data_IF_261401516524
#
_entry.id   IF_261401516524
#
_cell.length_a   1.000
_cell.length_b   1.000
_cell.length_c   1.000
_cell.angle_alpha   90.00
_cell.angle_beta   90.00
_cell.angle_gamma   90.00
#
_symmetry.space_group_name_H-M   'P 1'
#
loop_
_entity.id
_entity.type
_entity.pdbx_description
1 polymer ?
#
# COMPACT_ATOMS: atom_id res chain seq x y z
N UNK A 1 7.88 -7.44 -9.97
CA UNK A 1 6.75 -6.13 -9.74
C UNK A 1 6.92 -5.22 -8.77
N UNK A 2 6.32 -6.28 -7.75
CA UNK A 2 6.13 -6.02 -6.59
C UNK A 2 7.61 -5.24 -5.34
N UNK A 3 8.34 -6.23 -5.71
CA UNK A 3 9.64 -5.50 -5.34
C UNK A 3 10.00 -4.28 -5.97
N UNK A 4 9.96 -3.91 -6.68
CA UNK A 4 9.89 -2.26 -7.68
C UNK A 4 9.06 -1.67 -7.07
N UNK A 5 7.99 -2.25 -6.76
CA UNK A 5 6.86 -0.40 -5.75
C UNK A 5 7.36 -0.38 -4.49
N UNK A 6 7.59 -1.64 -3.68
CA UNK A 6 8.28 -1.40 -2.68
C UNK A 6 9.42 -0.98 -2.11
N UNK A 7 10.33 -0.65 -3.51
CA UNK A 7 11.91 0.29 -3.55
C UNK A 7 11.46 1.44 -4.04
N UNK A 8 10.73 1.62 -5.00
CA UNK A 8 10.19 3.30 -5.23
C UNK A 8 9.26 4.19 -4.63
N UNK A 9 8.74 3.18 -3.28
CA UNK A 9 8.10 4.52 -2.21
C UNK A 9 8.36 3.74 -1.19
N UNK A 10 9.57 3.54 -0.61
CA UNK A 10 9.71 2.99 0.46
C UNK A 10 10.01 4.52 1.46
N UNK A 11 10.04 5.82 1.36
CA UNK A 11 9.64 7.04 1.84
C UNK A 11 8.44 7.03 2.33
N UNK A 12 7.52 6.66 1.65
CA UNK A 12 5.95 6.33 1.88
C UNK A 12 6.08 5.36 2.99
N UNK A 13 6.53 3.84 2.84
CA UNK A 13 6.08 2.93 3.58
C UNK A 13 7.08 2.54 4.36
N UNK A 14 8.12 3.59 5.18
CA UNK A 14 8.81 3.01 5.95
C UNK A 14 8.60 2.44 7.77
N UNK A 15 7.61 3.22 7.79
CA UNK A 15 7.03 2.45 9.06
C UNK A 15 5.28 1.74 8.98
N UNK A 16 5.69 1.24 7.84
CA UNK A 16 4.11 0.52 7.79
C UNK A 16 4.89 -0.69 7.41
N UNK A 17 4.07 -1.77 8.27
CA UNK A 17 3.81 -3.33 8.65
C UNK A 17 3.66 -3.49 7.30
N UNK A 18 4.11 -4.84 6.44
CA UNK A 18 3.81 -5.33 5.20
C UNK A 18 3.57 -6.42 5.60
N UNK A 19 1.93 -7.10 5.13
CA UNK A 19 1.56 -8.15 4.89
C UNK A 19 1.51 -8.44 3.11
N UNK A 20 1.73 -9.25 2.89
CA UNK A 20 1.41 -9.66 1.54
C UNK A 20 0.29 -10.80 1.66
N UNK A 21 -1.01 -10.69 1.41
CA UNK A 21 -2.06 -11.40 1.43
C UNK A 21 -2.39 -12.05 0.11
N UNK A 22 -2.46 -13.31 -0.16
CA UNK A 22 -3.18 -14.14 -1.34
C UNK A 22 -3.93 -14.12 -1.47
N UNK A 23 -5.43 -13.42 -1.61
CA UNK A 23 -6.82 -13.52 -1.75
C UNK A 23 -7.52 -13.85 -2.87
N UNK A 24 -8.13 -14.86 -3.18
CA UNK A 24 -8.93 -15.44 -4.22
C UNK A 24 -8.06 -15.18 -5.59
N UNK A 25 -6.90 -15.75 -5.77
CA UNK A 25 -5.74 -16.05 -7.02
C UNK A 25 -5.33 -14.56 -6.76
N UNK A 26 -5.36 -13.46 -6.50
CA UNK A 26 -4.63 -12.21 -6.13
C UNK A 26 -3.64 -11.83 -5.17
N UNK A 27 -2.91 -11.22 -5.99
CA UNK A 27 -1.37 -10.46 -4.46
C UNK A 27 -2.19 -8.92 -4.38
N UNK A 28 -2.73 -8.91 -2.57
CA UNK A 28 -3.03 -8.05 -2.08
C UNK A 28 -1.53 -7.71 -1.38
N UNK A 29 -1.02 -6.36 -1.51
CA UNK A 29 0.11 -5.82 -0.32
C UNK A 29 -0.76 -5.33 0.72
N UNK A 30 -0.93 -5.11 2.26
CA UNK A 30 -1.52 -4.62 2.63
C UNK A 30 -0.60 -3.69 3.82
N UNK A 31 -0.39 -2.21 3.69
CA UNK A 31 0.19 -1.54 4.65
C UNK A 31 -0.84 -1.02 5.35
N UNK A 32 -0.05 -1.29 6.88
CA UNK A 32 -0.70 -0.42 8.42
C UNK A 32 0.21 -0.12 9.17
N UNK A 33 -0.50 0.94 10.35
CA UNK A 33 0.49 1.56 11.24
C UNK A 33 0.62 3.21 10.33
N UNK A 34 -0.23 3.54 9.40
CA UNK A 34 0.31 5.02 8.92
C UNK A 34 -1.25 5.65 9.59
N UNK A 35 -0.85 7.12 9.53
CA UNK A 35 -2.53 7.95 10.21
C UNK A 35 -3.17 8.01 8.45
N UNK A 36 -3.81 8.28 8.16
CA UNK A 36 -5.39 8.50 7.31
C UNK A 36 -4.67 9.01 5.97
N UNK A 37 -4.34 10.46 6.61
CA UNK A 37 -3.54 11.10 5.47
C UNK A 37 -2.30 10.98 5.18
N UNK A 38 -1.30 9.70 5.73
CA UNK A 38 -0.28 9.27 4.90
C UNK A 38 -1.28 8.22 4.09
N UNK A 39 -1.99 7.48 4.59
CA UNK A 39 -2.58 6.40 3.65
C UNK A 39 -3.26 6.70 2.17
N UNK A 40 -3.91 7.66 2.53
CA UNK A 40 -4.78 8.48 1.26
C UNK A 40 -3.40 9.20 0.78
N UNK A 41 -2.57 9.55 0.75
CA UNK A 41 -1.44 10.35 -0.11
C UNK A 41 -0.71 8.78 -1.19
N UNK A 42 -0.71 8.30 -0.09
CA UNK A 42 -0.09 7.05 -0.96
C UNK A 42 -1.20 6.37 -1.52
N UNK A 43 -2.56 6.24 -2.02
CA UNK A 43 -3.43 6.03 -2.64
C UNK A 43 -3.43 6.70 -3.88
N UNK A 44 -3.41 8.03 -3.87
CA UNK A 44 -3.13 9.20 -4.60
C UNK A 44 -1.70 8.94 -5.70
N UNK A 45 -0.50 8.47 -4.74
CA UNK A 45 0.29 8.65 -6.05
C UNK A 45 0.25 6.70 -6.59
N UNK A 46 -0.30 5.91 -5.95
CA UNK A 46 -0.03 4.48 -6.51
C UNK A 46 -1.81 4.83 -7.60
N UNK A 47 -2.56 5.41 -7.65
CA UNK A 47 -3.67 5.89 -8.65
C UNK A 47 -3.08 6.40 -10.08
N UNK A 48 -1.93 7.37 -9.77
CA UNK A 48 -1.39 7.74 -11.09
C UNK A 48 -0.64 7.29 -11.79
N UNK A 49 -0.46 5.42 -11.02
CA UNK A 49 0.31 4.19 -12.34
C UNK A 49 -0.32 3.35 -12.05
N UNK A 50 -1.75 3.24 -12.52
CA UNK A 50 -3.21 2.52 -12.60
C UNK A 50 -2.70 1.45 -11.58
N UNK A 51 -2.54 1.43 -10.45
CA UNK A 51 -2.79 0.48 -9.10
C UNK A 51 -3.67 1.14 -8.54
N UNK A 52 -4.56 -0.25 -8.21
CA UNK A 52 -5.85 -0.12 -7.55
C UNK A 52 -5.29 0.46 -5.95
N UNK A 53 -5.77 0.94 -5.31
CA UNK A 53 -5.62 1.16 -3.80
C UNK A 53 -6.85 1.46 -3.22
N UNK A 54 -6.72 1.35 -1.50
CA UNK A 54 -7.91 1.71 -0.70
C UNK A 54 -7.33 1.56 0.46
N UNK A 55 -7.82 3.18 0.98
CA UNK A 55 -7.88 3.08 2.60
C UNK A 55 -8.69 2.33 3.49
N UNK A 56 -8.40 1.53 4.38
CA UNK A 56 -9.55 0.81 5.14
C UNK A 56 -9.13 0.85 6.70
N UNK A 57 -9.50 1.71 7.55
CA UNK A 57 -9.87 1.69 9.05
C UNK A 57 -9.56 0.23 9.28
N UNK A 58 -8.78 0.30 10.35
CA UNK A 58 -8.69 -0.74 10.91
C UNK A 58 -10.23 -1.08 12.30
N UNK A 59 -10.87 -2.21 12.39
CA UNK A 59 -12.03 -2.32 13.00
C UNK A 59 -11.32 -3.06 14.30
#
# INVERSE_FOLDING_TARGET
WLNNVSRRFSSQFSNAQRDVQTANGWYRSRFTGMTQQAAEAACEALSERRVTCMVVRPS
#
